data_IF_524757230949
#
_entry.id   IF_524757230949
#
_cell.length_a   1.000
_cell.length_b   1.000
_cell.length_c   1.000
_cell.angle_alpha   90.00
_cell.angle_beta   90.00
_cell.angle_gamma   90.00
#
_symmetry.space_group_name_H-M   'P 1'
#
loop_
_entity.id
_entity.type
_entity.pdbx_description
1 polymer ?
#
# COMPACT_ATOMS: atom_id res chain seq x y z
N UNK A 1 -12.09 27.21 3.40
CA UNK A 1 -12.46 26.17 2.38
C UNK A 1 -10.65 26.13 2.06
N UNK A 2 -9.96 25.44 2.93
CA UNK A 2 -8.60 25.64 2.67
C UNK A 2 -7.89 23.93 3.05
N UNK A 3 -8.86 23.07 3.59
CA UNK A 3 -8.62 21.59 3.90
C UNK A 3 -8.53 20.79 2.77
N UNK A 4 -9.12 21.12 1.72
CA UNK A 4 -9.18 20.12 0.55
C UNK A 4 -7.67 19.95 -0.43
N UNK A 5 -7.06 21.41 -0.38
CA UNK A 5 -5.93 21.16 -0.58
C UNK A 5 -4.72 20.88 -0.38
N UNK A 6 -4.85 21.23 1.03
CA UNK A 6 -3.44 20.79 1.77
C UNK A 6 -3.75 19.17 2.36
N UNK A 7 -4.60 18.41 1.82
CA UNK A 7 -4.83 17.32 2.06
C UNK A 7 -4.32 16.36 0.50
N UNK A 8 -4.55 17.11 -0.45
CA UNK A 8 -4.21 16.91 -1.99
C UNK A 8 -2.69 16.71 -2.06
N UNK A 9 -1.58 17.58 -1.80
CA UNK A 9 -0.48 18.11 -1.06
C UNK A 9 0.35 17.30 -0.15
N UNK A 10 -0.48 16.51 0.74
CA UNK A 10 -0.54 15.55 2.03
C UNK A 10 -0.45 14.26 1.08
N UNK A 11 -1.27 13.78 0.76
CA UNK A 11 -1.54 12.26 -0.44
C UNK A 11 -0.54 12.63 -1.53
N UNK A 12 -0.55 13.31 -2.21
CA UNK A 12 0.95 13.76 -3.07
C UNK A 12 2.26 13.33 -2.43
N UNK A 13 2.58 13.73 -1.09
CA UNK A 13 3.70 13.52 -0.81
C UNK A 13 3.89 12.24 -0.23
N UNK A 14 3.14 11.86 0.22
CA UNK A 14 2.74 10.56 0.97
C UNK A 14 3.30 9.39 0.01
N UNK A 15 3.02 9.70 -1.41
CA UNK A 15 2.58 8.97 -2.76
C UNK A 15 4.30 9.11 -3.19
N UNK A 16 4.70 10.01 -3.18
CA UNK A 16 5.60 10.21 -4.20
C UNK A 16 7.27 10.36 -3.13
N UNK A 17 6.76 10.11 -1.72
CA UNK A 17 8.03 9.58 -0.69
C UNK A 17 8.00 8.22 -0.81
N UNK A 18 6.76 7.37 -0.81
CA UNK A 18 6.90 5.87 -0.83
C UNK A 18 8.05 5.34 -1.39
N UNK A 19 8.70 4.76 -0.74
CA UNK A 19 9.65 3.75 -1.60
C UNK A 19 8.95 2.15 -1.69
N UNK A 20 9.23 1.76 -2.71
CA UNK A 20 8.90 0.09 -3.19
C UNK A 20 10.70 -0.10 -3.07
N UNK A 21 11.24 -0.98 -1.91
CA UNK A 21 12.28 -1.24 -1.32
C UNK A 21 12.43 -3.21 -2.21
N UNK A 22 11.20 -3.05 -2.08
CA UNK A 22 11.54 -4.93 -2.86
C UNK A 22 10.17 -4.90 -3.68
N UNK A 23 10.42 -5.15 -4.93
CA UNK A 23 9.13 -6.36 -5.76
C UNK A 23 9.17 -7.66 -5.56
N UNK A 24 7.74 -8.12 -5.31
CA UNK A 24 7.40 -9.56 -5.72
C UNK A 24 8.00 -9.94 -7.27
N UNK A 25 8.53 -11.11 -7.17
CA UNK A 25 8.98 -11.53 -9.02
C UNK A 25 7.87 -12.44 -9.82
N UNK A 26 6.77 -12.33 -9.03
CA UNK A 26 5.69 -13.09 -10.13
C UNK A 26 4.84 -12.04 -10.61
N UNK A 27 4.70 -12.14 -12.14
CA UNK A 27 3.87 -10.92 -12.54
C UNK A 27 2.52 -10.93 -12.27
N UNK A 28 1.82 -10.00 -12.65
CA UNK A 28 0.18 -9.29 -12.43
C UNK A 28 -0.71 -9.55 -13.44
N UNK A 29 -0.07 -9.69 -14.94
CA UNK A 29 -0.97 -10.13 -15.90
C UNK A 29 -1.89 -11.38 -15.81
N UNK A 30 -1.45 -12.54 -15.94
CA UNK A 30 -2.29 -13.59 -16.05
C UNK A 30 -3.38 -14.07 -14.81
N UNK A 31 -4.11 -13.77 -14.90
CA UNK A 31 -5.64 -14.04 -14.16
C UNK A 31 -5.85 -13.08 -12.97
N UNK A 32 -6.49 -13.82 -11.52
CA UNK A 32 -6.37 -13.41 -10.60
C UNK A 32 -4.75 -13.48 -9.73
N UNK A 33 -4.58 -12.25 -9.26
CA UNK A 33 -2.85 -12.43 -8.23
C UNK A 33 -3.37 -11.72 -6.88
N UNK A 34 -2.60 -12.63 -6.12
CA UNK A 34 -2.42 -12.51 -5.10
C UNK A 34 -1.40 -11.83 -4.37
N UNK A 35 -0.65 -10.68 -4.17
CA UNK A 35 0.48 -9.95 -3.60
C UNK A 35 0.58 -9.44 -2.22
N UNK A 36 1.26 -10.61 -1.66
CA UNK A 36 1.50 -10.77 -0.74
C UNK A 36 2.53 -9.03 -0.10
N UNK A 37 2.16 -8.02 1.00
CA UNK A 37 2.88 -6.82 0.71
C UNK A 37 3.36 -6.73 2.54
N UNK A 38 4.35 -6.30 2.57
CA UNK A 38 5.05 -5.89 4.34
C UNK A 38 5.17 -4.26 3.69
N UNK A 39 4.29 -3.27 4.55
CA UNK A 39 4.55 -2.06 4.35
C UNK A 39 5.26 -1.57 5.98
N UNK A 40 6.42 -0.66 5.75
CA UNK A 40 7.08 -0.47 6.92
C UNK A 40 6.69 1.36 7.05
N UNK A 41 6.80 1.57 8.33
CA UNK A 41 7.08 3.23 8.45
C UNK A 41 7.34 3.71 9.89
N UNK A 42 7.59 4.31 10.46
CA UNK A 42 7.49 5.26 11.25
C UNK A 42 5.92 5.09 12.81
N UNK A 43 6.17 4.86 13.85
CA UNK A 43 5.44 4.52 14.47
C UNK A 43 5.20 6.48 14.64
N UNK A 44 4.02 7.16 14.85
CA UNK A 44 3.69 8.33 14.67
C UNK A 44 4.25 9.07 16.10
N UNK A 45 4.04 8.98 17.40
CA UNK A 45 3.78 9.02 18.95
C UNK A 45 5.63 8.66 19.36
N UNK A 46 6.09 7.51 18.41
CA UNK A 46 7.82 7.59 18.88
C UNK A 46 8.53 7.02 17.66
N UNK A 47 8.76 7.78 16.89
CA UNK A 47 9.54 7.88 16.07
C UNK A 47 10.91 6.65 15.37
N UNK A 48 11.01 6.48 16.67
CA UNK A 48 12.16 5.38 17.02
C UNK A 48 11.52 3.93 17.06
N UNK A 49 10.34 3.54 16.94
CA UNK A 49 9.76 2.54 16.70
C UNK A 49 9.27 2.37 15.31
N UNK A 50 9.33 1.12 14.60
CA UNK A 50 8.14 0.88 13.54
C UNK A 50 7.10 0.28 13.74
N UNK A 51 6.03 0.48 12.90
CA UNK A 51 4.91 -0.19 12.36
C UNK A 51 5.03 -0.34 11.22
N UNK A 52 4.41 -1.93 11.37
CA UNK A 52 4.26 -3.08 10.33
C UNK A 52 2.92 -2.96 9.94
N UNK A 53 2.58 -3.36 8.65
CA UNK A 53 1.28 -3.38 8.17
C UNK A 53 1.56 -4.21 7.09
N UNK A 54 1.30 -5.94 7.31
CA UNK A 54 1.31 -6.98 6.48
C UNK A 54 -0.30 -7.00 5.97
N UNK A 55 -0.29 -7.56 4.68
CA UNK A 55 -1.71 -7.64 4.07
C UNK A 55 -1.19 -8.48 2.64
N UNK A 56 -2.80 -9.00 2.12
CA UNK A 56 -2.77 -9.65 0.46
C UNK A 56 -3.64 -8.75 -0.04
N UNK A 57 -3.07 -8.46 -1.37
CA UNK A 57 -3.71 -7.67 -2.26
C UNK A 57 -4.16 -8.36 -3.77
N UNK A 58 -5.73 -8.58 -3.43
CA UNK A 58 -5.82 -9.77 -4.77
C UNK A 58 -6.21 -8.35 -5.89
N UNK A 59 -5.85 -8.88 -7.14
CA UNK A 59 -5.97 -8.02 -8.07
C UNK A 59 -6.43 -8.82 -9.24
N UNK A 60 -7.41 -8.16 -9.73
CA UNK A 60 -8.01 -9.02 -10.87
C UNK A 60 -8.36 -8.11 -12.16
N UNK A 61 -8.12 -8.79 -13.39
CA UNK A 61 -8.09 -8.00 -14.82
C UNK A 61 -9.07 -7.60 -15.09
N UNK A 62 -10.47 -8.05 -14.47
CA UNK A 62 -11.48 -8.02 -15.01
C UNK A 62 -11.82 -6.60 -14.81
N UNK A 63 -12.29 -5.59 -15.79
CA UNK A 63 -12.26 -4.28 -16.20
C UNK A 63 -13.45 -3.99 -15.11
N UNK A 64 -13.62 -3.09 -14.66
CA UNK A 64 -14.06 -2.58 -13.28
C UNK A 64 -14.32 -1.50 -13.95
N UNK A 65 -15.97 -1.48 -14.85
CA UNK A 65 -16.86 -0.12 -14.79
C UNK A 65 -17.31 0.38 -13.80
N UNK A 66 -16.88 1.17 -12.56
CA UNK A 66 -17.47 1.30 -12.07
C UNK A 66 -18.50 2.68 -12.42
N UNK A 67 -19.73 2.32 -12.35
CA UNK A 67 -20.87 3.44 -12.80
C UNK A 67 -20.84 4.49 -12.17
N UNK A 68 -20.17 5.67 -11.74
CA UNK A 68 -20.62 6.61 -11.30
C UNK A 68 -19.71 7.02 -10.35
N UNK A 69 -19.42 8.22 -9.35
CA UNK A 69 -19.18 9.00 -8.76
C UNK A 69 -18.96 8.08 -7.06
N UNK A 70 -19.55 7.23 -7.16
CA UNK A 70 -19.82 6.28 -5.65
C UNK A 70 -19.24 4.91 -5.59
N UNK A 71 -17.78 5.05 -6.01
CA UNK A 71 -16.83 4.17 -5.62
C UNK A 71 -16.76 3.34 -4.62
N UNK A 72 -15.98 2.36 -4.00
CA UNK A 72 -15.51 1.92 -2.20
C UNK A 72 -14.44 3.24 -2.05
N UNK A 73 -14.41 3.53 -1.05
CA UNK A 73 -13.83 3.94 -0.38
C UNK A 73 -12.63 3.50 -0.10
N UNK A 74 -11.27 4.01 0.25
CA UNK A 74 -9.91 3.59 0.68
C UNK A 74 -10.84 2.56 2.16
N UNK A 75 -11.36 2.98 3.06
CA UNK A 75 -11.68 2.33 4.23
C UNK A 75 -12.68 0.65 3.75
N UNK A 76 -13.44 0.98 2.92
CA UNK A 76 -14.19 0.04 2.32
C UNK A 76 -13.21 -1.41 1.62
N UNK A 77 -12.15 -0.68 0.76
CA UNK A 77 -11.28 -1.54 0.17
C UNK A 77 -10.70 -2.23 0.75
N UNK A 78 -10.12 -1.56 2.06
CA UNK A 78 -8.95 -2.36 2.52
C UNK A 78 -8.99 -2.86 3.87
N UNK A 79 -10.73 -2.25 4.61
CA UNK A 79 -11.27 -3.10 5.59
C UNK A 79 -10.92 -2.62 6.84
N UNK A 80 -9.72 -1.46 7.36
CA UNK A 80 -9.18 -1.33 8.20
C UNK A 80 -9.11 0.98 8.31
N UNK A 81 -10.42 0.73 9.62
CA UNK A 81 -10.66 2.53 9.59
C UNK A 81 -9.74 2.71 11.11
N UNK A 82 -9.20 2.06 11.47
CA UNK A 82 -9.00 2.59 12.89
C UNK A 82 -7.47 3.39 13.39
N UNK A 83 -6.47 2.26 12.20
CA UNK A 83 -5.04 2.84 11.66
C UNK A 83 -5.10 4.14 11.15
N UNK A 84 -6.41 4.10 9.68
CA UNK A 84 -6.38 4.59 8.65
C UNK A 84 -7.15 6.24 9.02
N UNK A 85 -5.95 7.21 8.28
CA UNK A 85 -6.81 8.55 8.45
C UNK A 85 -7.66 9.15 7.92
N UNK A 86 -8.84 9.66 8.92
CA UNK A 86 -9.87 9.81 8.23
C UNK A 86 -9.92 10.68 7.11
N UNK A 87 -9.29 11.41 6.43
CA UNK A 87 -9.40 11.64 5.15
C UNK A 87 -9.48 10.64 4.09
N UNK A 88 -8.94 9.55 4.27
CA UNK A 88 -8.88 8.72 3.48
C UNK A 88 -10.14 7.84 3.34
N UNK A 89 -10.73 7.48 4.60
CA UNK A 89 -12.37 7.02 4.92
C UNK A 89 -13.52 7.54 4.15
N UNK A 90 -13.69 9.08 3.79
CA UNK A 90 -14.74 9.56 3.04
C UNK A 90 -14.17 10.03 1.51
N UNK A 91 -13.04 9.35 1.03
CA UNK A 91 -12.61 9.28 -0.42
C UNK A 91 -13.04 8.76 -1.39
N UNK A 92 -13.85 8.50 -2.14
CA UNK A 92 -14.08 7.83 -2.99
C UNK A 92 -12.58 7.83 -4.22
N UNK A 93 -12.32 6.62 -4.19
CA UNK A 93 -10.99 6.21 -5.30
C UNK A 93 -11.40 5.42 -6.53
N UNK A 94 -11.02 5.92 -8.09
CA UNK A 94 -10.27 5.30 -8.77
C UNK A 94 -8.99 5.45 -8.46
N UNK A 95 -7.87 4.47 -8.16
CA UNK A 95 -6.41 4.52 -7.93
C UNK A 95 -5.95 5.45 -8.97
N UNK A 96 -5.66 6.70 -8.40
CA UNK A 96 -5.35 7.66 -9.57
C UNK A 96 -4.29 7.87 -10.04
N UNK A 97 -3.55 6.84 -9.95
CA UNK A 97 -2.23 6.49 -10.31
C UNK A 97 -1.77 5.00 -10.55
N UNK A 98 -2.39 4.30 -10.37
CA UNK A 98 -2.75 2.83 -10.61
C UNK A 98 -3.72 2.35 -11.87
N UNK A 99 -3.55 1.80 -13.23
CA UNK A 99 -4.30 1.28 -13.84
C UNK A 99 -5.78 0.71 -13.23
N UNK A 100 -6.93 0.75 -13.90
CA UNK A 100 -8.02 0.02 -13.66
C UNK A 100 -8.01 -1.41 -13.81
N UNK A 101 -7.79 -1.75 -12.55
CA UNK A 101 -7.93 -2.76 -11.89
C UNK A 101 -8.98 -3.06 -10.78
N UNK A 102 -9.67 -4.23 -10.37
CA UNK A 102 -10.24 -4.61 -8.98
C UNK A 102 -9.23 -5.15 -8.12
N UNK A 103 -8.95 -4.40 -6.50
CA UNK A 103 -8.51 -4.78 -5.70
C UNK A 103 -9.22 -4.65 -4.22
N UNK A 104 -9.20 -6.00 -3.58
CA UNK A 104 -9.37 -5.76 -2.39
C UNK A 104 -8.30 -6.38 -1.48
N UNK A 105 -8.16 -6.13 -0.30
CA UNK A 105 -7.04 -6.25 0.71
C UNK A 105 -7.81 -7.45 1.53
N UNK A 106 -6.74 -8.27 1.87
CA UNK A 106 -7.26 -9.48 2.86
C UNK A 106 -6.13 -9.93 3.83
N UNK A 107 -6.55 -10.03 5.03
CA UNK A 107 -5.43 -10.17 6.02
C UNK A 107 -4.62 -9.53 6.42
N UNK A 108 -4.78 -8.28 6.90
CA UNK A 108 -4.65 -7.10 7.83
C UNK A 108 -4.46 -6.99 8.95
N UNK A 109 -2.63 -7.29 8.62
CA UNK A 109 -2.39 -7.29 10.46
C UNK A 109 -1.20 -6.41 10.66
N UNK A 110 -1.92 -5.67 11.68
CA UNK A 110 -0.65 -4.57 12.01
C UNK A 110 -0.13 -4.95 13.16
N UNK A 111 1.32 -4.70 13.35
CA UNK A 111 2.04 -4.95 14.20
C UNK A 111 2.95 -4.07 14.92
N UNK A 112 3.73 -3.44 15.70
CA UNK A 112 4.43 -2.39 16.35
C UNK A 112 5.41 -3.12 16.73
N UNK A 113 7.12 -2.12 16.74
CA UNK A 113 7.48 -2.99 16.78
C UNK A 113 8.61 -2.20 17.36
N UNK A 114 9.82 -2.20 18.96
CA UNK A 114 10.55 -1.52 19.13
C UNK A 114 12.29 -1.59 18.86
N UNK A 115 11.90 -1.04 17.68
CA UNK A 115 12.99 -0.85 16.44
C UNK A 115 12.98 0.63 15.56
N UNK A 116 13.87 0.95 15.04
CA UNK A 116 13.56 1.79 14.19
C UNK A 116 13.37 1.51 13.06
N UNK A 117 12.33 2.05 11.95
CA UNK A 117 11.98 1.57 10.78
C UNK A 117 13.14 1.21 9.74
N UNK A 118 14.20 1.69 9.60
CA UNK A 118 15.33 1.37 8.50
C UNK A 118 15.59 -0.31 8.95
N UNK A 119 16.00 -0.10 10.42
CA UNK A 119 16.49 -1.60 10.98
C UNK A 119 15.73 -2.98 11.33
N UNK A 120 14.35 -2.23 11.05
CA UNK A 120 12.83 -3.12 10.92
C UNK A 120 12.99 -3.63 9.42
N UNK A 121 13.15 -2.36 8.35
CA UNK A 121 13.13 -2.95 6.96
C UNK A 121 14.12 -4.29 6.66
N UNK A 122 15.45 -3.88 7.30
CA UNK A 122 16.49 -4.95 7.00
C UNK A 122 16.56 -6.29 7.19
N UNK A 123 15.64 -6.14 8.41
CA UNK A 123 15.38 -7.33 9.54
C UNK A 123 14.47 -8.23 8.31
N UNK A 124 13.46 -7.42 8.04
CA UNK A 124 12.20 -7.84 6.78
C UNK A 124 12.92 -8.25 5.65
N UNK A 125 14.03 -7.40 5.21
CA UNK A 125 14.34 -8.58 4.05
C UNK A 125 15.16 -9.68 4.13
N UNK A 126 16.28 -9.60 5.70
CA UNK A 126 16.78 -10.89 5.69
C UNK A 126 16.26 -12.00 5.86
N UNK A 127 14.68 -11.69 6.42
CA UNK A 127 14.22 -13.10 7.05
C UNK A 127 13.37 -13.97 5.18
N UNK A 128 12.82 -12.55 4.93
CA UNK A 128 12.44 -12.92 3.32
C UNK A 128 13.38 -13.93 2.63
N UNK A 129 14.87 -13.17 2.83
CA UNK A 129 15.83 -14.22 2.23
C UNK A 129 15.89 -15.41 2.68
N UNK A 130 16.00 -15.35 4.24
CA UNK A 130 16.23 -16.69 4.48
C UNK A 130 15.12 -18.22 4.25
N UNK A 131 14.13 -17.12 4.15
CA UNK A 131 12.90 -18.13 4.12
C UNK A 131 12.48 -18.42 2.53
N UNK A 132 13.43 -17.74 2.12
CA UNK A 132 13.22 -18.10 0.40
C UNK A 132 11.79 -17.53 -0.67
N UNK A 133 11.41 -16.63 0.26
CA UNK A 133 10.21 -15.90 0.02
C UNK A 133 10.43 -14.96 -0.89
N UNK A 134 9.66 -15.00 -2.40
CA UNK A 134 10.15 -14.10 -3.30
C UNK A 134 9.07 -13.65 -3.79
N UNK A 135 7.72 -13.85 -3.29
CA UNK A 135 6.64 -13.14 -4.05
C UNK A 135 5.96 -12.26 -2.78
N UNK A 136 6.46 -11.68 -2.03
CA UNK A 136 6.13 -10.43 -1.02
C UNK A 136 7.03 -9.26 -1.59
N UNK A 137 6.26 -8.30 -1.47
CA UNK A 137 6.60 -6.96 -1.95
C UNK A 137 6.52 -6.18 -0.27
N UNK A 138 7.81 -5.13 -0.13
CA UNK A 138 8.59 -4.86 1.21
C UNK A 138 8.47 -3.26 0.55
N UNK A 139 7.61 -2.39 1.27
CA UNK A 139 7.41 -0.89 1.16
C UNK A 139 7.51 -0.38 2.24
N UNK A 140 8.51 0.99 1.87
CA UNK A 140 8.68 1.97 3.38
C UNK A 140 7.59 3.33 2.90
N UNK A 141 6.98 3.62 3.81
CA UNK A 141 5.75 4.60 3.69
C UNK A 141 6.28 5.62 5.02
N UNK A 142 6.45 6.98 4.24
CA UNK A 142 6.38 8.17 5.43
C UNK A 142 5.67 7.98 6.78
N UNK A 143 4.48 7.73 6.14
CA UNK A 143 3.42 7.97 7.42
C UNK A 143 2.38 6.80 7.02
N UNK A 144 2.59 5.53 7.90
CA UNK A 144 1.54 4.83 8.07
C UNK A 144 0.19 4.60 8.08
N UNK A 145 -0.51 6.07 8.48
CA UNK A 145 -1.77 6.34 8.14
C UNK A 145 -2.29 5.91 7.21
N UNK A 146 -1.50 6.44 6.14
CA UNK A 146 -1.71 6.75 4.36
C UNK A 146 -1.44 5.77 3.61
N UNK A 147 -0.89 4.27 4.67
CA UNK A 147 -1.31 2.97 4.08
C UNK A 147 -1.57 2.76 2.41
N UNK A 148 -2.79 3.01 2.62
CA UNK A 148 -3.55 3.09 1.37
C UNK A 148 -3.08 3.78 0.04
N UNK A 149 -2.43 4.88 0.15
CA UNK A 149 -1.69 5.54 -0.91
C UNK A 149 -0.28 4.70 -0.88
N UNK A 150 0.52 4.35 -0.31
CA UNK A 150 1.60 3.89 -0.29
C UNK A 150 1.61 2.29 -0.73
N UNK A 151 0.45 2.06 -0.90
CA UNK A 151 0.07 0.59 -1.32
C UNK A 151 -0.08 0.86 -3.17
N UNK A 152 -1.51 2.27 -3.26
CA UNK A 152 -1.23 2.70 -4.89
C UNK A 152 -0.26 2.66 -5.45
N UNK A 153 1.14 3.53 -4.66
CA UNK A 153 2.18 3.56 -5.41
C UNK A 153 2.64 2.01 -5.77
N UNK A 154 2.78 1.15 -4.84
CA UNK A 154 3.07 0.15 -4.94
C UNK A 154 2.57 -1.13 -6.27
N UNK A 155 1.63 -1.00 -6.29
CA UNK A 155 0.73 -1.12 -7.33
C UNK A 155 0.85 -0.72 -8.93
N UNK A 156 0.93 0.45 -9.00
CA UNK A 156 1.84 1.28 -9.82
C UNK A 156 2.84 0.81 -10.31
N UNK A 157 4.07 1.02 -9.42
CA UNK A 157 5.62 0.36 -9.85
C UNK A 157 5.32 -1.20 -10.45
N UNK A 158 4.74 -2.09 -9.80
CA UNK A 158 4.54 -3.11 -10.29
C UNK A 158 4.16 -3.34 -11.96
N UNK A 159 3.12 -2.74 -11.90
CA UNK A 159 1.94 -2.67 -13.16
C UNK A 159 3.14 -1.58 -14.23
N UNK A 160 3.49 -0.09 -13.89
CA UNK A 160 4.43 -0.22 -14.66
C UNK A 160 5.52 -1.04 -15.14
N UNK A 161 6.00 -1.64 -14.43
CA UNK A 161 7.18 -2.57 -14.88
C UNK A 161 6.54 -3.82 -15.79
N UNK A 162 5.21 -4.03 -15.77
CA UNK A 162 4.82 -5.29 -16.19
C UNK A 162 4.25 -4.97 -17.62
N UNK A 163 3.85 -3.90 -17.58
CA UNK A 163 3.16 -3.04 -19.19
C UNK A 163 4.25 -2.06 -19.58
N UNK A 164 5.62 -2.09 -19.09
CA UNK A 164 6.40 -1.52 -20.15
C UNK A 164 7.14 -2.35 -21.15
N UNK A 165 6.77 -3.02 -21.49
CA UNK A 165 7.21 -4.33 -22.74
C UNK A 165 5.99 -3.91 -24.03
#
# INVERSE_FOLDING_TARGET
>A
MDSGWQDEEMLRHVFDETRVVRKPLTGIITGYHVLPYILIGAEREQPGRAVEVRGRIKVSPRLVIAPGRDGPTYGELFGDRELMDTRLVARVFSFRYAPRVALESEELKIQRHDRDPEGHVERVLDELIRREIVNTGVIVTPDVRFYPVSIDRFIREILDQEFRE
#
